data_IF_831036227640
#
_entry.id   IF_831036227640
#
_cell.length_a   1.000
_cell.length_b   1.000
_cell.length_c   1.000
_cell.angle_alpha   90.00
_cell.angle_beta   90.00
_cell.angle_gamma   90.00
#
_symmetry.space_group_name_H-M   'P 1'
#
loop_
_entity.id
_entity.type
_entity.pdbx_description
1 polymer ?
#
# COMPACT_ATOMS: atom_id res chain seq x y z
N UNK A 1 -35.88 -16.39 -29.16
CA UNK A 1 -35.04 -15.69 -28.82
C UNK A 1 -35.02 -15.27 -27.12
N UNK A 2 -34.02 -16.03 -26.48
CA UNK A 2 -33.65 -15.81 -25.28
C UNK A 2 -33.31 -14.57 -24.96
N UNK A 3 -34.23 -13.80 -23.98
CA UNK A 3 -33.57 -12.34 -23.51
C UNK A 3 -32.65 -12.50 -22.48
N UNK A 4 -30.96 -12.14 -22.81
CA UNK A 4 -29.99 -12.46 -22.19
C UNK A 4 -30.52 -11.71 -20.75
N UNK A 5 -30.85 -12.45 -19.91
CA UNK A 5 -31.27 -11.53 -18.23
C UNK A 5 -30.11 -11.07 -18.39
N UNK A 6 -29.73 -9.94 -17.91
CA UNK A 6 -28.39 -9.25 -17.29
C UNK A 6 -28.25 -9.75 -16.28
N UNK A 7 -26.97 -9.74 -15.81
CA UNK A 7 -26.24 -10.33 -14.73
C UNK A 7 -26.72 -9.33 -13.46
N UNK A 8 -26.92 -10.31 -12.29
CA UNK A 8 -26.78 -9.19 -11.51
C UNK A 8 -25.45 -8.49 -11.33
N UNK A 9 -25.63 -7.50 -10.99
CA UNK A 9 -24.59 -6.74 -10.22
C UNK A 9 -24.52 -6.14 -8.64
N UNK A 10 -23.78 -7.33 -8.06
CA UNK A 10 -23.38 -7.04 -6.68
C UNK A 10 -22.33 -6.28 -6.15
N UNK A 11 -22.66 -5.38 -5.07
CA UNK A 11 -21.55 -4.62 -4.94
C UNK A 11 -21.09 -5.14 -3.82
N UNK A 12 -19.97 -4.87 -3.17
CA UNK A 12 -19.38 -5.79 -2.06
C UNK A 12 -18.93 -4.68 -1.56
N UNK A 13 -18.11 -4.57 0.07
CA UNK A 13 -17.25 -4.09 0.81
C UNK A 13 -16.10 -4.43 1.02
N UNK A 14 -15.03 -4.50 1.00
CA UNK A 14 -13.79 -5.56 1.69
C UNK A 14 -12.61 -4.62 2.69
N UNK A 15 -12.52 -5.15 3.67
CA UNK A 15 -11.14 -4.39 4.49
C UNK A 15 -10.00 -5.35 4.55
N UNK A 16 -9.22 -4.23 4.27
CA UNK A 16 -7.71 -4.96 4.63
C UNK A 16 -7.30 -4.19 5.77
N UNK A 17 -7.24 -5.38 7.10
CA UNK A 17 -7.03 -5.30 8.12
C UNK A 17 -5.64 -5.17 8.37
N UNK A 18 -4.85 -4.22 8.57
CA UNK A 18 -3.33 -4.05 8.84
C UNK A 18 -3.04 -3.78 10.01
N UNK A 19 -2.21 -4.89 10.92
CA UNK A 19 -1.25 -4.47 11.96
C UNK A 19 0.10 -4.99 11.79
N UNK A 20 0.84 -3.92 12.32
CA UNK A 20 2.57 -4.18 12.42
C UNK A 20 3.23 -4.92 10.63
N UNK A 21 2.74 -4.41 9.67
CA UNK A 21 2.90 -4.70 8.56
C UNK A 21 2.43 -6.07 8.13
N UNK A 22 1.29 -6.64 9.01
CA UNK A 22 1.09 -8.01 8.30
C UNK A 22 -0.58 -7.68 8.24
N UNK A 23 -1.53 -8.63 7.36
CA UNK A 23 -2.96 -8.31 6.81
C UNK A 23 -3.31 -9.82 7.44
N UNK A 24 -4.96 -9.11 7.84
CA UNK A 24 -5.91 -9.97 8.38
C UNK A 24 -6.17 -10.92 7.23
N UNK A 25 -6.37 -11.97 7.46
CA UNK A 25 -7.26 -13.01 6.45
C UNK A 25 -7.72 -14.31 7.43
N UNK A 26 -8.95 -14.55 6.21
CA UNK A 26 -9.70 -15.42 6.84
C UNK A 26 -9.99 -16.31 6.22
N UNK A 27 -11.41 -17.92 6.47
CA UNK A 27 -11.29 -18.81 5.44
C UNK A 27 -12.69 -19.10 5.29
N UNK A 28 -12.97 -19.02 3.74
CA UNK A 28 -14.18 -19.50 3.86
C UNK A 28 -14.62 -20.98 3.67
N UNK A 29 -15.84 -20.71 3.99
CA UNK A 29 -16.42 -22.59 4.02
C UNK A 29 -16.76 -23.02 2.64
N UNK A 30 -16.47 -24.45 2.56
CA UNK A 30 -17.23 -24.93 1.45
C UNK A 30 -17.84 -24.81 0.57
N UNK A 31 -19.08 -24.59 1.84
CA UNK A 31 -20.56 -24.27 1.16
C UNK A 31 -20.53 -22.54 0.76
N UNK A 32 -19.97 -21.95 0.83
CA UNK A 32 -20.22 -20.36 0.72
C UNK A 32 -19.33 -19.99 -1.08
N UNK A 33 -20.38 -19.47 -1.60
CA UNK A 33 -19.71 -18.45 -3.22
C UNK A 33 -18.66 -18.35 -2.94
N UNK A 34 -17.89 -18.96 -3.63
CA UNK A 34 -16.50 -19.36 -4.01
C UNK A 34 -15.73 -19.69 -2.70
N UNK A 35 -16.27 -20.64 -2.02
CA UNK A 35 -15.49 -21.51 -0.84
C UNK A 35 -14.63 -22.18 -0.78
N UNK A 36 -13.79 -22.78 -0.06
CA UNK A 36 -12.39 -23.45 0.23
C UNK A 36 -11.26 -22.13 -0.46
N UNK A 37 -11.59 -20.74 0.20
CA UNK A 37 -10.63 -19.79 -0.41
C UNK A 37 -10.38 -19.08 0.74
N UNK A 38 -9.08 -18.59 0.82
CA UNK A 38 -9.07 -17.02 1.94
C UNK A 38 -9.83 -15.82 1.34
N UNK A 39 -9.92 -15.45 2.08
CA UNK A 39 -10.67 -13.98 2.44
C UNK A 39 -10.04 -13.05 3.28
N UNK A 40 -11.26 -11.54 2.88
CA UNK A 40 -10.70 -11.04 3.49
C UNK A 40 -11.91 -10.37 4.10
N UNK A 41 -11.91 -9.68 5.48
CA UNK A 41 -13.59 -9.49 6.01
C UNK A 41 -14.39 -8.35 5.24
N UNK A 42 -15.24 -8.87 4.59
CA UNK A 42 -16.52 -8.14 4.00
C UNK A 42 -17.57 -8.53 3.61
N UNK A 43 -18.28 -7.59 3.09
CA UNK A 43 -19.59 -8.18 2.16
C UNK A 43 -20.42 -7.49 1.65
N UNK A 44 -21.86 -7.57 1.25
CA UNK A 44 -22.59 -7.07 0.85
C UNK A 44 -23.10 -5.50 1.18
N UNK A 45 -23.00 -4.50 -0.14
CA UNK A 45 -23.39 -3.23 0.13
C UNK A 45 -24.97 -3.11 0.58
N UNK A 46 -25.68 -3.10 1.48
CA UNK A 46 -27.02 -2.87 1.53
C UNK A 46 -27.64 -1.78 0.68
N UNK A 47 -29.07 -1.87 0.57
CA UNK A 47 -29.83 -0.64 0.38
C UNK A 47 -29.66 0.60 0.69
N UNK A 48 -29.53 1.82 0.24
CA UNK A 48 -29.30 2.57 1.12
C UNK A 48 -28.29 3.05 1.52
N UNK A 49 -27.20 2.18 1.75
CA UNK A 49 -25.69 1.95 2.34
C UNK A 49 -24.24 2.32 1.38
N UNK A 50 -23.88 3.26 2.12
CA UNK A 50 -22.76 3.85 1.11
C UNK A 50 -21.31 2.50 1.58
N UNK A 51 -20.61 2.42 0.75
CA UNK A 51 -19.29 1.26 0.79
C UNK A 51 -18.67 1.17 1.79
N UNK A 52 -18.12 2.61 2.46
CA UNK A 52 -17.54 2.57 3.64
C UNK A 52 -18.44 2.30 5.11
N UNK A 53 -19.73 2.10 4.72
CA UNK A 53 -20.57 1.87 6.09
C UNK A 53 -20.46 0.57 5.83
N UNK A 54 -20.87 0.09 4.73
CA UNK A 54 -21.27 -1.27 4.31
C UNK A 54 -19.66 -2.26 5.30
N UNK A 55 -18.52 -1.82 4.98
CA UNK A 55 -17.07 -1.69 5.41
C UNK A 55 -16.77 -1.68 6.79
N UNK A 56 -17.34 -1.24 7.75
CA UNK A 56 -17.56 -0.73 9.10
C UNK A 56 -18.54 -1.79 9.65
N UNK A 57 -19.94 -2.05 8.82
CA UNK A 57 -20.54 -2.93 9.49
C UNK A 57 -20.13 -4.50 9.31
N UNK A 58 -19.30 -4.80 8.31
CA UNK A 58 -18.70 -6.29 8.18
C UNK A 58 -17.99 -6.43 9.10
N UNK A 59 -16.60 -4.95 9.07
CA UNK A 59 -15.84 -5.36 9.87
C UNK A 59 -16.11 -5.75 11.87
N UNK A 60 -17.36 -4.77 12.13
CA UNK A 60 -17.61 -5.11 13.08
C UNK A 60 -18.29 -6.25 13.45
N UNK A 61 -19.13 -6.73 12.62
CA UNK A 61 -19.74 -8.28 12.54
C UNK A 61 -19.25 -9.40 12.67
N UNK A 62 -18.46 -9.46 11.65
CA UNK A 62 -17.15 -10.66 11.42
C UNK A 62 -16.25 -10.67 11.90
N UNK A 63 -15.30 -9.75 12.55
CA UNK A 63 -14.08 -9.45 13.06
C UNK A 63 -14.44 -8.77 14.66
N UNK A 64 -15.59 -8.39 14.89
CA UNK A 64 -15.62 -7.76 16.22
C UNK A 64 -15.20 -6.25 16.34
N UNK A 65 -14.18 -5.03 15.87
CA UNK A 65 -13.60 -4.46 15.74
C UNK A 65 -14.36 -3.22 15.09
N UNK A 66 -14.56 -1.96 15.85
CA UNK A 66 -14.44 -1.01 15.51
C UNK A 66 -14.08 0.14 15.62
N UNK A 67 -13.28 0.34 13.80
CA UNK A 67 -12.25 1.47 13.70
C UNK A 67 -12.65 2.80 13.34
N UNK A 68 -12.45 3.97 13.40
CA UNK A 68 -12.60 5.07 13.05
C UNK A 68 -12.09 4.95 11.72
N UNK A 69 -11.12 4.80 11.54
CA UNK A 69 -10.21 5.38 9.98
C UNK A 69 -9.97 3.68 9.19
N UNK A 70 -10.82 4.34 8.04
CA UNK A 70 -10.93 3.67 6.75
C UNK A 70 -10.82 4.14 5.28
N UNK A 71 -9.35 3.78 4.77
CA UNK A 71 -9.03 4.64 3.79
C UNK A 71 -8.75 4.11 1.95
N UNK A 72 -9.70 4.35 1.44
CA UNK A 72 -9.69 3.91 -0.37
C UNK A 72 -8.97 3.24 -0.54
N UNK A 73 -8.79 2.27 -0.90
CA UNK A 73 -7.59 1.72 -1.58
C UNK A 73 -8.14 1.35 -2.85
N UNK A 74 -8.90 0.49 -3.45
CA UNK A 74 -9.03 0.16 -5.00
C UNK A 74 -10.92 0.65 -4.88
N UNK A 75 -10.78 0.02 -6.31
CA UNK A 75 -11.99 -0.52 -6.96
C UNK A 75 -12.13 -1.46 -7.93
N UNK A 76 -12.58 -2.60 -8.33
CA UNK A 76 -12.80 -3.76 -8.83
C UNK A 76 -13.92 -3.76 -9.48
N UNK A 77 -14.31 -3.95 -10.80
CA UNK A 77 -15.37 -4.65 -11.08
C UNK A 77 -15.04 -5.93 -12.05
N UNK A 78 -15.20 -6.98 -11.56
CA UNK A 78 -15.16 -8.42 -12.04
C UNK A 78 -16.18 -9.02 -12.30
N UNK A 79 -16.28 -9.30 -13.95
CA UNK A 79 -17.48 -10.71 -14.39
C UNK A 79 -16.99 -11.81 -14.36
N UNK A 80 -17.78 -12.23 -13.60
CA UNK A 80 -18.20 -14.03 -13.29
C UNK A 80 -19.02 -14.54 -14.59
N UNK A 81 -19.54 -15.74 -14.65
CA UNK A 81 -20.18 -17.07 -15.47
C UNK A 81 -21.41 -16.29 -15.37
N UNK A 82 -21.60 -16.11 -13.58
CA UNK A 82 -23.28 -15.55 -13.25
C UNK A 82 -23.52 -14.72 -12.27
N UNK A 83 -22.47 -13.64 -12.36
CA UNK A 83 -22.73 -12.51 -11.55
C UNK A 83 -21.77 -11.59 -11.95
N UNK A 84 -22.08 -9.88 -11.90
CA UNK A 84 -20.96 -9.39 -11.24
C UNK A 84 -20.76 -8.59 -10.10
N UNK A 85 -19.65 -8.94 -10.16
CA UNK A 85 -18.83 -8.23 -8.63
C UNK A 85 -18.19 -6.68 -8.41
N UNK A 86 -19.21 -5.77 -8.36
CA UNK A 86 -18.20 -4.49 -7.79
C UNK A 86 -17.82 -4.27 -6.31
N UNK A 87 -16.32 -4.54 -6.32
CA UNK A 87 -15.71 -4.97 -5.08
C UNK A 87 -15.22 -3.38 -5.00
N UNK A 88 -15.59 -2.99 -3.46
CA UNK A 88 -14.95 -1.63 -2.74
C UNK A 88 -14.21 -2.26 -1.85
N UNK A 89 -12.82 -1.77 -2.08
CA UNK A 89 -11.62 -2.37 -1.35
C UNK A 89 -11.22 -0.80 0.05
N UNK A 90 -11.12 -1.13 0.89
CA UNK A 90 -10.31 0.06 1.79
C UNK A 90 -9.37 -0.69 2.71
N UNK A 91 -8.56 0.07 3.67
CA UNK A 91 -7.65 -0.33 4.09
C UNK A 91 -7.74 0.44 5.48
N UNK A 92 -7.43 -0.46 6.78
CA UNK A 92 -7.33 0.63 7.98
C UNK A 92 -6.49 -0.18 8.81
N UNK A 93 -5.66 0.92 9.41
CA UNK A 93 -5.10 0.07 10.80
C UNK A 93 -5.42 -0.43 11.98
N UNK A 94 -5.29 -1.69 12.77
CA UNK A 94 -5.62 -1.85 13.84
C UNK A 94 -4.43 -1.60 14.88
N UNK A 95 -4.97 -1.26 15.79
CA UNK A 95 -4.18 -1.19 17.04
C UNK A 95 -4.11 -2.05 18.05
N UNK A 96 -2.82 -2.23 19.01
CA UNK A 96 -2.53 -3.19 19.52
C UNK A 96 -3.71 -3.34 20.86
N UNK A 97 -3.97 -2.29 21.04
CA UNK A 97 -5.16 -2.64 22.12
C UNK A 97 -6.31 -3.24 21.48
N UNK A 98 -6.58 -3.49 20.50
CA UNK A 98 -7.38 -3.81 19.61
C UNK A 98 -7.75 -5.47 19.27
N UNK A 99 -6.60 -6.02 19.64
CA UNK A 99 -6.10 -7.33 19.44
C UNK A 99 -6.87 -8.51 19.48
N UNK A 100 -6.93 -8.43 20.49
CA UNK A 100 -8.16 -9.32 21.88
C UNK A 100 -9.09 -8.94 21.37
N UNK A 101 -9.81 -8.62 20.58
CA UNK A 101 -11.28 -7.83 20.22
C UNK A 101 -11.41 -9.06 18.98
N UNK A 102 -10.60 -9.52 18.02
CA UNK A 102 -10.91 -10.38 17.21
C UNK A 102 -11.16 -11.76 16.99
N UNK A 103 -11.96 -11.62 16.67
CA UNK A 103 -12.99 -12.87 16.55
C UNK A 103 -12.40 -14.10 16.15
N UNK A 104 -12.35 -15.61 16.15
CA UNK A 104 -11.92 -16.41 15.86
C UNK A 104 -12.95 -16.82 13.80
N UNK A 105 -12.62 -17.33 12.99
CA UNK A 105 -10.88 -17.74 12.95
C UNK A 105 -10.13 -16.73 12.12
N UNK A 106 -9.61 -15.49 12.62
CA UNK A 106 -8.95 -14.78 11.44
C UNK A 106 -7.53 -14.59 11.83
N UNK A 107 -6.69 -14.54 11.19
CA UNK A 107 -5.42 -15.27 11.28
C UNK A 107 -4.00 -13.97 10.54
N UNK A 108 -3.51 -13.05 11.35
CA UNK A 108 -2.50 -12.92 10.51
C UNK A 108 -1.39 -12.75 9.83
N UNK A 109 -1.19 -12.79 8.30
CA UNK A 109 0.00 -13.23 7.36
C UNK A 109 0.97 -12.01 7.00
N UNK A 110 2.06 -12.12 6.43
CA UNK A 110 2.93 -11.51 6.24
C UNK A 110 2.19 -10.73 4.73
N UNK A 111 2.70 -9.59 4.62
CA UNK A 111 2.08 -9.44 3.04
C UNK A 111 2.96 -10.37 1.91
N UNK A 112 4.21 -10.66 1.74
CA UNK A 112 4.61 -11.57 0.80
C UNK A 112 4.05 -13.16 1.03
N UNK A 113 4.02 -13.27 2.14
CA UNK A 113 2.85 -14.49 2.18
C UNK A 113 1.12 -14.74 1.38
N UNK A 114 0.73 -13.64 1.15
CA UNK A 114 -0.56 -13.67 1.14
C UNK A 114 -0.53 -13.97 -0.81
N UNK A 115 0.80 -14.03 -1.69
CA UNK A 115 0.50 -14.56 -3.03
C UNK A 115 0.13 -16.06 -3.13
N UNK A 116 0.97 -16.81 -2.00
CA UNK A 116 0.66 -18.37 -2.15
C UNK A 116 -0.51 -18.64 -1.28
N UNK A 117 -1.47 -17.74 -0.93
CA UNK A 117 -2.77 -18.28 -0.47
C UNK A 117 -3.63 -18.25 -1.61
N UNK A 118 -4.66 -19.22 -1.87
CA UNK A 118 -5.71 -19.54 -2.31
C UNK A 118 -6.81 -18.35 -2.30
N UNK A 119 -7.16 -17.28 -3.12
CA UNK A 119 -7.59 -16.38 -2.83
C UNK A 119 -8.64 -16.08 -4.36
N UNK A 120 -9.89 -15.94 -4.03
CA UNK A 120 -10.90 -15.64 -5.39
C UNK A 120 -9.82 -14.98 -6.47
N UNK A 121 -10.18 -15.01 -7.87
CA UNK A 121 -9.88 -14.61 -8.79
C UNK A 121 -9.81 -13.20 -8.76
N UNK A 122 -10.79 -12.67 -8.54
CA UNK A 122 -11.21 -11.17 -8.45
C UNK A 122 -10.11 -10.16 -7.44
N UNK A 123 -9.80 -11.11 -6.88
CA UNK A 123 -8.50 -10.18 -5.57
C UNK A 123 -7.59 -10.29 -5.67
N UNK A 124 -6.80 -10.70 -7.31
CA UNK A 124 -5.54 -11.14 -7.50
C UNK A 124 -4.73 -9.82 -7.57
N UNK A 125 -5.45 -8.63 -8.51
CA UNK A 125 -5.16 -7.85 -8.41
C UNK A 125 -4.20 -7.00 -6.88
N UNK A 126 -5.20 -6.98 -5.93
CA UNK A 126 -5.22 -6.38 -5.05
C UNK A 126 -3.75 -7.19 -3.83
N UNK A 127 -3.97 -8.78 -4.09
CA UNK A 127 -2.72 -9.12 -3.60
C UNK A 127 -1.43 -9.13 -4.13
N UNK A 128 -1.71 -8.62 -5.50
CA UNK A 128 0.17 -8.19 -6.15
C UNK A 128 0.13 -6.90 -5.58
N UNK A 129 -0.78 -5.87 -5.46
CA UNK A 129 -0.62 -4.20 -4.85
C UNK A 129 -0.14 -4.55 -3.42
N UNK A 130 -0.81 -5.04 -2.87
CA UNK A 130 -0.18 -5.56 -1.01
C UNK A 130 0.83 -5.73 -0.92
N UNK A 131 1.89 -7.22 -1.95
CA UNK A 131 2.88 -7.32 -1.92
C UNK A 131 4.20 -6.18 -2.54
N UNK A 132 4.27 -5.40 -1.26
CA UNK A 132 5.03 -4.13 -1.54
C UNK A 132 6.90 -4.86 -1.93
N UNK A 133 7.04 -4.20 -3.17
CA UNK A 133 8.45 -5.03 -3.24
C UNK A 133 9.58 -4.67 -2.43
N UNK A 134 10.50 -4.91 -2.35
CA UNK A 134 11.80 -4.51 -0.99
C UNK A 134 12.70 -4.12 -1.44
N UNK A 135 13.07 -3.54 -2.90
CA UNK A 135 14.21 -2.38 -3.42
C UNK A 135 13.15 -1.51 -3.87
N UNK A 136 14.00 -0.69 -3.63
CA UNK A 136 13.28 0.98 -4.00
C UNK A 136 14.67 1.78 -4.48
N UNK A 137 14.61 1.78 -5.82
CA UNK A 137 15.69 2.20 -6.37
C UNK A 137 15.54 3.95 -6.79
N UNK A 138 16.79 5.28 -6.01
CA UNK A 138 16.19 6.45 -6.22
C UNK A 138 16.74 6.96 -7.50
N UNK A 139 16.79 7.81 -8.13
CA UNK A 139 16.72 8.36 -9.56
C UNK A 139 16.64 9.69 -9.57
N UNK A 140 17.00 10.26 -10.77
CA UNK A 140 16.65 11.82 -11.34
C UNK A 140 16.45 10.93 -12.54
N UNK A 141 17.09 10.48 -13.49
CA UNK A 141 17.32 9.63 -14.54
C UNK A 141 16.13 8.61 -14.62
N UNK A 142 14.67 9.09 -15.10
CA UNK A 142 13.77 7.94 -15.52
C UNK A 142 13.69 7.09 -16.35
N UNK A 143 14.82 6.61 -17.08
CA UNK A 143 15.06 5.74 -18.46
C UNK A 143 15.92 4.03 -17.23
N UNK A 144 15.84 4.63 -15.81
CA UNK A 144 16.04 3.42 -15.09
C UNK A 144 14.91 2.75 -14.94
N UNK A 145 13.85 2.94 -15.00
CA UNK A 145 12.93 2.90 -15.00
C UNK A 145 12.61 0.93 -16.01
N UNK A 146 13.61 1.42 -16.80
CA UNK A 146 13.64 0.30 -18.36
C UNK A 146 14.91 -0.66 -17.85
N UNK A 147 15.32 -0.55 -16.89
CA UNK A 147 16.70 -0.94 -16.54
C UNK A 147 16.52 -2.01 -14.73
N UNK A 148 15.51 -1.61 -14.06
CA UNK A 148 14.88 -2.13 -12.78
C UNK A 148 15.06 -3.29 -12.54
N UNK A 149 15.43 -4.22 -11.43
CA UNK A 149 15.49 -5.57 -11.58
C UNK A 149 13.82 -6.19 -11.39
N UNK A 150 14.02 -7.24 -11.33
CA UNK A 150 13.07 -8.04 -10.79
C UNK A 150 12.50 -8.05 -8.99
N UNK A 151 11.43 -7.19 -9.23
CA UNK A 151 11.26 -6.72 -7.58
C UNK A 151 11.87 -5.24 -7.34
N UNK A 152 11.99 -4.99 -7.69
CA UNK A 152 12.54 -3.29 -7.67
C UNK A 152 11.14 -2.25 -8.39
N UNK A 153 11.06 -0.87 -7.11
CA UNK A 153 10.61 -0.02 -8.09
C UNK A 153 11.87 1.03 -8.13
N UNK A 154 11.02 2.36 -8.78
CA UNK A 154 11.45 3.04 -8.53
C UNK A 154 10.92 4.62 -8.38
N UNK A 155 11.86 5.16 -7.51
CA UNK A 155 11.93 6.57 -6.99
C UNK A 155 12.24 7.44 -7.43
N UNK A 156 11.76 8.02 -8.54
CA UNK A 156 12.16 9.32 -9.67
C UNK A 156 11.83 10.69 -9.32
N UNK A 157 12.92 11.26 -8.87
CA UNK A 157 13.16 12.81 -8.31
C UNK A 157 13.84 13.27 -9.63
N UNK A 158 12.86 13.50 -10.41
CA UNK A 158 12.86 15.17 -11.58
C UNK A 158 13.38 16.39 -11.17
N UNK A 159 14.79 16.53 -12.26
CA UNK A 159 15.18 17.46 -12.03
C UNK A 159 14.17 19.19 -12.00
N UNK A 160 13.42 18.87 -13.07
CA UNK A 160 12.15 20.11 -13.45
C UNK A 160 10.99 19.23 -13.19
N UNK A 161 9.72 19.65 -12.19
CA UNK A 161 8.52 19.11 -12.74
C UNK A 161 8.31 19.17 -13.93
N UNK A 162 8.46 20.46 -14.95
CA UNK A 162 7.74 20.85 -15.74
C UNK A 162 7.73 19.63 -16.90
N UNK A 163 8.77 19.68 -16.75
CA UNK A 163 9.28 18.23 -18.11
C UNK A 163 8.95 16.97 -17.93
N UNK A 164 8.74 16.78 -16.49
CA UNK A 164 7.88 15.91 -15.98
C UNK A 164 7.06 14.37 -16.91
N UNK A 165 5.89 15.20 -17.28
CA UNK A 165 4.99 14.78 -17.76
C UNK A 165 5.34 14.34 -19.54
N UNK A 166 6.36 14.83 -19.71
CA UNK A 166 6.70 14.61 -21.61
C UNK A 166 7.71 13.51 -21.28
N UNK A 167 8.41 13.59 -20.72
CA UNK A 167 9.06 12.96 -19.84
C UNK A 167 8.79 10.97 -19.36
N UNK A 168 8.04 11.23 -19.03
CA UNK A 168 6.69 9.94 -19.08
C UNK A 168 5.63 10.19 -20.10
N UNK A 169 5.62 10.33 -20.73
CA UNK A 169 4.68 10.15 -22.25
C UNK A 169 5.80 9.31 -22.99
N UNK A 170 6.93 9.68 -22.83
CA UNK A 170 8.01 8.56 -23.92
C UNK A 170 8.38 7.10 -23.35
N UNK A 171 7.99 6.92 -21.79
CA UNK A 171 8.07 5.64 -20.99
C UNK A 171 7.20 4.32 -21.51
N UNK A 172 6.98 3.46 -21.62
CA UNK A 172 6.47 2.07 -21.57
C UNK A 172 5.68 2.10 -20.65
N UNK A 173 4.10 2.18 -20.69
CA UNK A 173 3.44 2.21 -19.86
C UNK A 173 3.24 1.30 -18.65
N UNK A 174 3.24 -0.11 -19.07
CA UNK A 174 3.66 -1.32 -18.18
C UNK A 174 4.38 -1.27 -17.02
N UNK A 175 5.47 -0.07 -16.91
CA UNK A 175 6.34 0.10 -16.32
C UNK A 175 6.05 0.97 -15.25
N UNK A 176 4.92 2.13 -15.48
CA UNK A 176 4.80 2.91 -14.87
C UNK A 176 3.86 2.22 -12.91
N UNK A 177 3.50 0.99 -12.92
CA UNK A 177 2.94 0.27 -12.16
C UNK A 177 4.40 0.03 -10.77
N UNK A 178 5.04 0.33 -11.25
CA UNK A 178 6.50 0.54 -10.65
C UNK A 178 7.23 1.57 -10.20
N UNK A 179 6.44 2.80 -10.83
CA UNK A 179 7.07 4.04 -10.67
C UNK A 179 6.42 4.72 -9.11
N UNK A 180 7.61 5.89 -8.34
CA UNK A 180 6.88 6.41 -7.20
C UNK A 180 7.67 7.57 -7.45
N UNK A 181 6.38 9.07 -7.58
CA UNK A 181 6.94 9.93 -7.72
C UNK A 181 6.83 11.15 -6.55
N UNK A 182 6.87 12.47 -6.43
CA UNK A 182 6.45 13.15 -5.37
C UNK A 182 5.12 13.41 -5.85
N UNK A 183 4.67 13.98 -4.92
CA UNK A 183 2.93 14.81 -5.09
C UNK A 183 2.99 15.54 -5.81
N UNK A 184 4.26 16.45 -5.53
CA UNK A 184 4.12 17.67 -6.87
C UNK A 184 4.36 17.31 -8.19
N UNK A 185 5.13 16.53 -8.28
CA UNK A 185 5.44 15.45 -9.84
C UNK A 185 3.98 15.11 -9.96
N UNK A 186 3.27 14.37 -9.32
CA UNK A 186 2.50 13.73 -9.38
C UNK A 186 1.27 15.06 -9.65
N UNK A 187 1.19 15.78 -9.35
CA UNK A 187 -0.17 17.00 -9.56
C UNK A 187 0.08 17.56 -10.68
N UNK A 188 1.33 17.82 -11.53
CA UNK A 188 1.63 17.82 -12.77
C UNK A 188 1.66 17.16 -14.19
N UNK A 189 1.07 16.06 -13.63
CA UNK A 189 0.99 14.67 -14.56
C UNK A 189 -0.55 15.03 -15.47
N UNK A 190 -0.54 14.86 -16.63
CA UNK A 190 -1.67 14.63 -17.34
C UNK A 190 -2.81 13.44 -16.47
N UNK A 191 -4.30 13.53 -16.84
CA UNK A 191 -4.95 12.80 -15.75
C UNK A 191 -4.68 11.43 -16.31
N UNK A 192 -4.28 11.17 -17.57
CA UNK A 192 -4.12 9.62 -18.24
C UNK A 192 -3.17 9.04 -16.99
N UNK A 193 -1.47 9.88 -16.79
CA UNK A 193 -0.79 9.58 -16.35
C UNK A 193 -1.07 9.19 -15.03
N UNK A 194 -1.65 10.30 -14.03
CA UNK A 194 -2.01 10.27 -12.99
C UNK A 194 -3.20 8.92 -12.92
N UNK A 195 -4.15 7.95 -13.30
CA UNK A 195 -4.38 7.30 -13.54
C UNK A 195 -3.29 5.93 -13.56
N UNK A 196 -2.31 6.47 -13.90
CA UNK A 196 -0.96 4.86 -14.05
C UNK A 196 -0.12 5.05 -13.07
N UNK A 197 0.06 6.09 -12.70
CA UNK A 197 1.10 6.23 -11.50
C UNK A 197 0.67 6.42 -10.19
N UNK A 198 0.32 5.06 -9.60
CA UNK A 198 -0.50 5.05 -8.48
C UNK A 198 0.68 5.06 -7.01
N UNK A 199 1.53 5.00 -6.92
CA UNK A 199 2.77 5.65 -6.13
C UNK A 199 3.26 6.58 -5.67
N UNK A 200 2.84 7.60 -4.63
CA UNK A 200 2.90 8.54 -4.63
C UNK A 200 3.67 8.91 -2.99
N UNK A 201 5.18 9.73 -3.08
CA UNK A 201 6.05 10.18 -2.16
C UNK A 201 5.62 11.68 -1.45
N UNK A 202 5.76 11.79 -0.43
CA UNK A 202 5.51 12.51 0.29
C UNK A 202 6.02 12.74 1.24
N UNK A 203 7.21 13.45 0.66
CA UNK A 203 8.05 14.88 1.54
C UNK A 203 7.91 15.16 3.05
N UNK A 204 8.88 14.98 3.96
CA UNK A 204 8.51 15.44 5.65
C UNK A 204 7.85 16.34 5.97
N UNK A 205 8.05 17.15 5.48
CA UNK A 205 7.23 18.87 5.70
C UNK A 205 5.80 18.90 5.14
N UNK A 206 5.46 17.95 4.14
CA UNK A 206 4.12 17.37 3.67
C UNK A 206 3.54 16.74 4.37
N UNK A 207 4.15 15.50 4.74
CA UNK A 207 2.98 14.41 5.55
C UNK A 207 3.37 15.09 7.21
N UNK A 208 4.10 15.91 7.96
CA UNK A 208 3.53 16.99 8.67
C UNK A 208 2.46 17.92 8.50
N UNK A 209 2.15 17.98 7.43
CA UNK A 209 0.94 19.32 6.86
C UNK A 209 -0.31 19.23 6.80
N UNK A 210 -0.16 17.96 5.95
CA UNK A 210 -1.28 16.96 5.21
C UNK A 210 -2.31 16.62 6.60
N UNK A 211 -3.52 16.58 6.07
CA UNK A 211 -4.77 15.78 6.92
C UNK A 211 -5.06 14.31 5.73
N UNK A 212 -6.15 13.44 6.26
CA UNK A 212 -6.66 12.51 5.24
C UNK A 212 -7.53 13.34 4.12
N UNK A 213 -7.81 14.60 4.45
CA UNK A 213 -8.73 14.81 3.37
C UNK A 213 -8.18 15.33 1.97
N UNK A 214 -6.72 15.31 2.44
CA UNK A 214 -5.99 16.14 1.01
C UNK A 214 -5.13 14.83 0.78
N UNK A 215 -5.39 13.41 1.09
CA UNK A 215 -4.80 12.30 0.35
C UNK A 215 -6.03 11.88 -0.98
N UNK A 216 -5.72 11.69 -2.20
CA UNK A 216 -6.58 11.02 -3.19
C UNK A 216 -6.72 9.68 -3.01
N UNK A 217 -7.95 9.35 -3.45
CA UNK A 217 -8.45 7.92 -2.93
C UNK A 217 -7.33 6.61 -4.58
N UNK A 218 -7.25 6.35 -3.59
CA UNK A 218 -6.93 4.81 -4.60
C UNK A 218 -5.24 5.43 -4.93
N UNK A 219 -4.30 6.23 -4.33
CA UNK A 219 -3.20 5.98 -4.42
C UNK A 219 -2.41 5.54 -3.26
N UNK A 220 -1.49 4.65 -3.46
CA UNK A 220 -0.33 4.20 -2.39
C UNK A 220 0.58 5.61 -2.04
N UNK A 221 0.42 6.01 -0.56
CA UNK A 221 1.32 7.14 -0.11
C UNK A 221 2.50 6.19 0.32
N UNK A 222 3.93 6.78 0.33
CA UNK A 222 5.07 6.61 0.59
C UNK A 222 5.70 7.91 1.28
N UNK A 223 5.53 8.08 2.61
CA UNK A 223 6.17 9.15 3.59
C UNK A 223 7.57 9.35 3.86
N UNK A 224 7.90 10.40 3.93
CA UNK A 224 9.28 10.78 4.57
C UNK A 224 9.09 11.12 5.81
N UNK A 225 9.67 10.16 6.43
CA UNK A 225 9.80 10.45 8.33
C UNK A 225 11.29 10.14 8.76
N UNK A 226 11.18 10.69 9.87
CA UNK A 226 12.63 10.59 10.52
C UNK A 226 12.89 10.36 12.20
N UNK A 227 11.78 9.85 12.67
CA UNK A 227 11.05 10.30 14.02
C UNK A 227 10.21 9.35 14.02
N UNK A 228 9.52 8.78 15.15
CA UNK A 228 8.68 8.77 15.44
C UNK A 228 7.22 9.74 15.54
N UNK A 229 7.32 10.88 15.71
CA UNK A 229 5.94 11.82 14.99
C UNK A 229 5.39 11.57 13.86
N UNK A 230 6.48 11.88 13.11
CA UNK A 230 6.35 11.68 11.81
C UNK A 230 5.74 10.73 11.37
N UNK A 231 6.47 8.87 11.65
CA UNK A 231 5.54 7.64 11.09
C UNK A 231 4.43 7.94 11.80
N UNK A 232 3.45 8.61 13.09
CA UNK A 232 2.39 8.19 13.67
C UNK A 232 1.40 9.47 12.49
N UNK A 233 2.12 10.27 11.77
CA UNK A 233 1.98 11.31 11.23
C UNK A 233 1.16 10.59 9.84
N UNK A 234 2.01 10.10 9.54
CA UNK A 234 2.08 9.39 8.12
C UNK A 234 1.00 8.24 8.14
N UNK A 235 1.12 7.35 9.77
CA UNK A 235 0.22 6.62 9.41
C UNK A 235 -1.33 6.91 9.75
N UNK A 236 -1.45 7.49 10.32
CA UNK A 236 -2.66 8.77 11.15
C UNK A 236 -3.36 9.17 9.49
N UNK A 237 -2.80 9.51 8.58
CA UNK A 237 -3.26 10.16 7.57
C UNK A 237 -3.79 8.98 6.22
N UNK A 238 -3.27 7.68 6.56
CA UNK A 238 -3.61 6.69 5.42
C UNK A 238 -2.28 6.43 4.32
N UNK A 239 -1.04 6.80 5.05
CA UNK A 239 -0.05 6.13 4.00
C UNK A 239 0.26 4.61 4.37
N UNK A 240 0.60 3.93 3.23
CA UNK A 240 0.87 2.69 3.34
C UNK A 240 2.03 2.05 3.59
N UNK A 241 3.45 3.16 3.11
CA UNK A 241 4.70 2.95 3.55
C UNK A 241 5.39 3.90 4.06
N UNK A 242 6.59 4.10 4.59
CA UNK A 242 7.27 4.75 4.81
C UNK A 242 8.62 4.85 4.55
N UNK A 243 9.76 5.61 4.29
CA UNK A 243 11.14 5.99 4.00
C UNK A 243 11.64 6.40 5.33
N UNK A 244 12.13 5.76 6.32
CA UNK A 244 12.88 6.10 7.65
C UNK A 244 14.13 6.32 7.48
N UNK A 245 14.49 7.35 7.70
CA UNK A 245 16.09 7.65 7.32
C UNK A 245 16.24 8.92 8.04
N UNK A 246 17.81 9.06 8.46
CA UNK A 246 18.99 8.14 7.80
C UNK A 246 19.42 7.24 9.10
N UNK A 247 19.86 6.06 8.44
CA UNK A 247 19.90 4.45 8.93
C UNK A 247 21.24 5.17 9.13
N UNK A 248 22.29 5.07 8.31
CA UNK A 248 23.95 4.90 8.22
C UNK A 248 24.11 6.45 7.63
N UNK A 249 25.33 6.87 8.18
CA UNK A 249 25.65 7.99 7.55
C UNK A 249 25.97 8.12 5.76
N UNK A 250 25.31 9.50 5.46
CA UNK A 250 24.94 9.41 3.92
C UNK A 250 26.19 10.96 3.23
N UNK A 251 26.21 10.58 2.17
CA UNK A 251 27.09 11.90 1.11
C UNK A 251 25.98 12.90 1.10
N UNK A 252 24.46 12.16 0.82
CA UNK A 252 23.85 13.15 0.26
C UNK A 252 23.35 14.32 1.61
N UNK A 253 23.48 13.96 3.22
CA UNK A 253 23.21 14.58 3.90
C UNK A 253 24.33 14.24 4.97
N UNK A 254 25.48 14.63 4.59
CA UNK A 254 26.45 14.70 5.60
C UNK A 254 26.35 15.05 7.13
N UNK A 255 25.47 15.99 7.29
CA UNK A 255 25.32 16.48 8.80
C UNK A 255 23.76 15.58 9.27
N UNK A 256 23.43 15.33 8.54
CA UNK A 256 22.47 14.37 9.22
C UNK A 256 22.69 13.10 9.87
N UNK A 257 22.44 13.46 11.33
CA UNK A 257 22.99 12.38 12.38
C UNK A 257 22.23 10.58 12.20
N UNK A 258 23.23 9.80 11.88
CA UNK A 258 22.34 8.23 11.62
C UNK A 258 22.06 8.09 12.76
N UNK A 259 20.53 7.74 13.03
CA UNK A 259 19.82 6.94 13.34
C UNK A 259 20.35 5.66 14.30
N UNK A 260 21.13 4.59 13.33
CA UNK A 260 21.30 3.38 13.50
C UNK A 260 20.36 2.48 12.97
N UNK A 261 20.88 0.85 13.55
CA UNK A 261 19.51 -0.23 13.34
C UNK A 261 18.81 -0.26 14.30
N UNK A 262 19.54 0.08 16.01
CA UNK A 262 18.64 -0.09 16.60
C UNK A 262 17.81 0.58 17.18
N UNK A 263 17.71 2.05 16.82
CA UNK A 263 17.09 3.33 16.84
C UNK A 263 15.88 2.83 15.69
N UNK A 264 16.08 2.61 14.14
CA UNK A 264 15.43 2.00 13.06
C UNK A 264 14.59 0.76 13.67
N UNK A 265 14.93 0.12 14.58
CA UNK A 265 14.00 -1.35 14.54
C UNK A 265 13.04 -0.91 15.78
N UNK A 266 13.12 0.16 16.84
CA UNK A 266 12.70 0.46 17.51
C UNK A 266 11.59 0.94 17.52
N UNK A 267 11.54 2.08 16.05
CA UNK A 267 10.56 2.92 14.86
C UNK A 267 9.87 1.80 14.68
N UNK A 268 10.53 1.13 13.95
CA UNK A 268 9.73 -0.04 12.50
C UNK A 268 8.77 -0.53 13.20
N UNK A 269 9.14 -1.15 14.35
CA UNK A 269 7.85 -2.29 15.16
C UNK A 269 7.23 -1.94 15.73
N UNK A 270 6.76 -0.39 15.58
CA UNK A 270 5.62 0.09 16.43
C UNK A 270 4.96 0.72 14.90
N UNK A 271 5.21 0.71 13.62
CA UNK A 271 4.61 1.23 12.36
C UNK A 271 3.64 -0.11 12.14
N UNK A 272 2.65 0.00 11.45
CA UNK A 272 1.71 -0.42 11.34
C UNK A 272 1.63 -0.58 9.09
N UNK A 273 2.68 0.45 9.02
CA UNK A 273 3.09 0.32 7.62
C UNK A 273 4.13 -0.13 7.40
N UNK A 274 4.18 -0.53 6.03
CA UNK A 274 5.84 -1.07 5.75
C UNK A 274 6.69 -0.15 5.49
N UNK A 275 8.00 -0.13 6.50
CA UNK A 275 9.06 0.53 6.64
C UNK A 275 10.11 0.25 6.02
N UNK A 276 10.41 1.28 5.10
CA UNK A 276 12.03 0.41 4.40
C UNK A 276 13.32 1.74 4.97
N UNK A 277 14.23 0.88 4.76
CA UNK A 277 15.19 1.66 5.33
C UNK A 277 15.70 2.55 4.38
N UNK A 278 16.17 3.47 4.96
CA UNK A 278 17.18 4.59 3.65
C UNK A 278 18.22 5.56 4.61
N UNK A 279 19.34 5.87 3.82
CA UNK A 279 20.13 7.01 3.80
C UNK A 279 21.43 5.34 4.26
N UNK A 280 22.66 6.12 3.28
CA UNK A 280 23.84 4.44 3.41
C UNK A 280 23.64 3.45 2.69
N UNK A 281 22.35 3.32 2.61
CA UNK A 281 22.54 1.56 1.99
C UNK A 281 22.88 0.82 1.22
N UNK A 282 23.21 0.14 1.01
CA UNK A 282 23.20 -0.80 -0.21
C UNK A 282 22.15 -1.90 -0.50
N UNK A 283 22.55 -2.60 -1.75
CA UNK A 283 21.70 -3.64 -1.86
C UNK A 283 21.69 -4.97 -0.90
N UNK A 284 22.80 -5.15 -0.88
CA UNK A 284 23.81 -6.07 0.01
C UNK A 284 23.06 -5.94 1.37
N UNK A 285 22.66 -5.00 2.11
CA UNK A 285 22.09 -4.67 3.22
C UNK A 285 20.75 -5.08 3.60
N UNK A 286 20.06 -5.81 2.39
CA UNK A 286 18.24 -5.76 2.55
C UNK A 286 18.34 -7.05 3.46
N UNK A 287 19.21 -8.12 3.59
CA UNK A 287 19.42 -9.19 4.80
C UNK A 287 18.88 -8.67 6.26
N UNK A 288 20.40 -7.10 6.06
CA UNK A 288 20.53 -6.85 7.55
C UNK A 288 19.00 -6.19 8.23
N UNK A 289 19.06 -5.04 7.18
CA UNK A 289 17.47 -4.40 6.83
C UNK A 289 16.11 -5.33 7.84
N UNK A 290 16.06 -6.68 6.73
CA UNK A 290 14.66 -7.36 7.03
C UNK A 290 15.02 -8.18 8.89
N UNK A 291 16.25 -8.39 9.42
CA UNK A 291 16.72 -8.50 10.58
C UNK A 291 16.30 -6.95 11.31
N UNK A 292 16.08 -6.33 11.28
CA UNK A 292 15.44 -4.82 11.98
C UNK A 292 14.11 -4.43 11.48
N UNK A 293 13.66 -5.30 11.59
CA UNK A 293 11.81 -5.17 10.92
C UNK A 293 11.66 -3.99 9.72
N UNK A 294 12.91 -4.09 9.12
CA UNK A 294 12.43 -2.82 7.66
C UNK A 294 11.62 -3.98 6.09
N UNK A 295 10.36 -3.58 5.93
CA UNK A 295 9.92 -4.32 4.89
C UNK A 295 10.69 -4.63 3.68
N UNK A 296 11.89 -3.25 3.27
CA UNK A 296 12.59 -3.32 2.40
C UNK A 296 13.48 -2.26 2.80
N UNK A 297 14.46 -1.38 1.55
CA UNK A 297 15.55 -0.59 1.27
C UNK A 297 15.43 -0.45 0.36
N UNK A 298 15.42 1.61 0.66
CA UNK A 298 15.58 2.32 -0.35
C UNK A 298 17.15 3.08 -0.54
N UNK A 299 17.09 3.91 -2.10
CA UNK A 299 18.75 3.95 -2.10
C UNK A 299 19.13 4.37 -3.47
N UNK A 300 20.11 5.33 -3.49
CA UNK A 300 20.35 6.39 -4.49
C UNK A 300 22.00 5.69 -5.66
N UNK A 301 22.52 5.30 -4.72
CA UNK A 301 24.23 4.50 -5.19
C UNK A 301 23.95 2.93 -4.98
N UNK A 302 24.42 2.09 -5.26
CA UNK A 302 24.58 0.76 -5.49
C UNK A 302 22.90 0.39 -5.09
N UNK A 303 22.00 0.50 -5.95
CA UNK A 303 20.99 -0.39 -5.84
C UNK A 303 20.25 -0.82 -6.89
#
# INVERSE_FOLDING_TARGET
MEELMAKPDIRVSIAILIHQNKVLVGWREADQHQGNKYEFPGGKVEAGESPINACRREVLEEVGLDLENYFKFDFIRHEYEDVIVSLNFYFAYVKAADLDKIKQPWTWYRRDELQDLNFPKANKPIIKRLNLLKKIKISEDILQLNQLEEGQYLYWRPESIDQASQLLAQMNPNFLSRLIVNIDVWKGLSELQQKMVKMVQLKHHQVMKMQISDLIQGISYFASCHDQESLWQAQRIGCEAAFLSPVQTTESHPEAEAMGWKTFANLAQKSDMAVYALGGLKSTDLATALQYYAHGIAGIRYM
#
